data_IF_878397779817
#
_entry.id   IF_878397779817
#
_cell.length_a   1.000
_cell.length_b   1.000
_cell.length_c   1.000
_cell.angle_alpha   90.00
_cell.angle_beta   90.00
_cell.angle_gamma   90.00
#
_symmetry.space_group_name_H-M   'P 1'
#
loop_
_entity.id
_entity.type
_entity.pdbx_description
1 polymer ?
#
# COMPACT_ATOMS: atom_id res chain seq x y z
N UNK A 1 4.08 9.20 23.23
CA UNK A 1 2.71 9.51 22.90
C UNK A 1 2.72 9.81 21.04
N UNK A 2 2.40 8.95 20.75
CA UNK A 2 2.56 9.44 18.70
C UNK A 2 0.92 9.97 18.35
N UNK A 3 1.06 10.86 17.88
CA UNK A 3 0.20 12.01 17.45
C UNK A 3 -0.42 11.98 15.71
N UNK A 4 -1.65 11.02 14.99
CA UNK A 4 -1.63 11.17 13.54
C UNK A 4 -3.06 12.08 13.38
N UNK A 5 -2.46 13.37 12.73
CA UNK A 5 -4.06 13.63 11.80
C UNK A 5 -3.93 13.77 10.76
N UNK A 6 -5.55 13.43 10.55
CA UNK A 6 -6.01 13.18 9.42
C UNK A 6 -7.15 14.46 8.71
N UNK A 7 -7.18 14.68 7.81
CA UNK A 7 -8.06 15.51 7.18
C UNK A 7 -9.13 14.84 6.52
N UNK A 8 -10.61 15.29 6.70
CA UNK A 8 -11.30 14.52 6.14
C UNK A 8 -11.66 14.38 4.78
N UNK A 9 -11.25 15.77 4.50
CA UNK A 9 -11.61 16.08 3.17
C UNK A 9 -9.96 16.22 2.31
N UNK A 10 -8.87 15.85 2.92
CA UNK A 10 -7.68 15.82 1.96
C UNK A 10 -7.70 14.23 1.84
N UNK A 11 -8.20 13.80 0.60
CA UNK A 11 -8.42 12.50 0.17
C UNK A 11 -6.57 11.85 -0.44
N UNK A 12 -6.04 10.92 0.64
CA UNK A 12 -4.30 10.85 0.03
C UNK A 12 -4.50 10.13 -1.24
N UNK A 13 -4.22 10.19 -1.99
CA UNK A 13 -4.68 9.31 -3.08
C UNK A 13 -3.00 8.67 -3.76
N UNK A 14 -1.65 8.73 -2.51
CA UNK A 14 -1.01 8.24 -2.93
C UNK A 14 -1.02 6.43 -2.08
N UNK A 15 -0.70 5.82 -3.40
CA UNK A 15 -1.08 4.37 -2.65
C UNK A 15 -2.40 3.77 -3.40
N UNK A 16 -3.11 4.60 -4.24
CA UNK A 16 -4.09 4.17 -5.35
C UNK A 16 -3.60 3.03 -6.42
N UNK A 17 -3.98 2.65 -6.63
CA UNK A 17 -4.35 1.91 -8.08
C UNK A 17 -4.81 2.26 -9.04
N UNK A 18 -4.39 2.59 -10.58
CA UNK A 18 -5.18 2.93 -11.75
C UNK A 18 -5.42 2.34 -12.95
N UNK A 19 -6.30 2.14 -13.36
CA UNK A 19 -5.85 1.77 -14.83
C UNK A 19 -5.44 3.66 -15.47
N UNK A 20 -4.57 3.94 -16.24
CA UNK A 20 -4.20 5.25 -16.83
C UNK A 20 -4.01 5.42 -18.30
N UNK A 21 -4.13 5.93 -18.90
CA UNK A 21 -3.99 6.13 -20.66
C UNK A 21 -2.62 7.14 -20.40
N UNK A 22 -1.48 6.74 -21.47
CA UNK A 22 -0.64 7.41 -21.51
C UNK A 22 -1.03 8.12 -22.59
N UNK A 23 -0.51 9.68 -21.67
CA UNK A 23 -0.80 10.80 -23.19
C UNK A 23 0.32 11.62 -23.38
N UNK A 24 1.14 11.47 -22.94
CA UNK A 24 2.63 11.53 -23.57
C UNK A 24 3.70 10.90 -23.18
N UNK A 25 4.96 10.79 -24.07
CA UNK A 25 6.26 10.01 -23.58
C UNK A 25 7.25 11.07 -23.93
N UNK A 26 8.17 11.22 -23.59
CA UNK A 26 9.09 12.59 -23.19
C UNK A 26 10.64 11.70 -22.90
N UNK A 27 11.36 11.25 -24.61
CA UNK A 27 12.40 10.55 -24.05
C UNK A 27 13.48 11.39 -23.88
N UNK A 28 13.50 12.73 -24.14
CA UNK A 28 14.95 13.80 -23.29
C UNK A 28 14.46 14.08 -21.78
N UNK A 29 13.45 13.33 -21.54
CA UNK A 29 13.34 13.42 -19.86
C UNK A 29 13.27 12.50 -19.12
N UNK A 30 13.22 11.18 -20.15
CA UNK A 30 13.11 9.92 -19.65
C UNK A 30 12.09 9.88 -19.14
N UNK A 31 10.38 10.08 -19.10
CA UNK A 31 9.45 10.00 -18.23
C UNK A 31 8.55 10.14 -19.12
N UNK A 32 7.44 9.95 -18.59
CA UNK A 32 6.21 9.95 -19.58
C UNK A 32 5.08 10.47 -18.64
N UNK A 33 3.78 10.74 -18.60
CA UNK A 33 2.46 11.47 -18.44
C UNK A 33 1.54 10.25 -18.79
N UNK A 34 0.60 9.93 -18.00
CA UNK A 34 -0.51 9.18 -17.73
C UNK A 34 -1.54 9.94 -16.95
N UNK A 35 -2.39 9.81 -18.05
CA UNK A 35 -3.76 10.54 -17.07
C UNK A 35 -4.69 8.83 -16.15
N UNK A 36 -5.06 9.29 -15.18
CA UNK A 36 -5.93 8.41 -14.44
C UNK A 36 -7.12 9.07 -14.05
N UNK A 37 -7.76 10.07 -14.77
CA UNK A 37 -8.81 11.08 -14.36
C UNK A 37 -8.54 12.09 -13.27
N UNK A 38 -7.60 12.19 -12.98
CA UNK A 38 -7.28 12.81 -11.34
C UNK A 38 -7.15 14.58 -11.63
N UNK A 39 -6.75 15.70 -11.12
CA UNK A 39 -7.18 16.93 -11.50
C UNK A 39 -5.59 17.10 -12.02
N UNK A 40 -4.78 16.41 -12.26
CA UNK A 40 -3.03 15.86 -12.78
C UNK A 40 -2.89 14.99 -13.13
N UNK A 41 -2.17 14.60 -14.65
CA UNK A 41 -1.46 13.36 -15.02
C UNK A 41 -0.59 13.25 -13.87
N UNK A 42 -0.26 11.51 -13.72
CA UNK A 42 0.71 10.99 -13.26
C UNK A 42 2.24 11.39 -13.75
N UNK A 43 3.28 11.81 -13.46
CA UNK A 43 4.69 11.53 -14.18
C UNK A 43 5.04 10.21 -13.44
N UNK A 44 5.33 9.45 -14.92
CA UNK A 44 5.87 8.00 -15.05
C UNK A 44 7.49 8.43 -15.37
N UNK A 45 8.60 8.13 -14.25
CA UNK A 45 10.04 8.47 -15.01
C UNK A 45 10.45 6.97 -15.28
N UNK A 46 11.07 6.86 -16.14
CA UNK A 46 11.65 5.39 -16.40
C UNK A 46 12.40 4.31 -15.54
N UNK A 47 12.74 5.27 -14.26
CA UNK A 47 12.95 4.57 -13.28
C UNK A 47 12.25 3.43 -13.05
N UNK A 48 10.53 4.05 -12.96
CA UNK A 48 9.59 3.16 -12.38
C UNK A 48 8.83 2.46 -13.46
N UNK A 49 9.28 1.79 -14.13
CA UNK A 49 8.85 0.64 -15.03
C UNK A 49 9.22 -0.49 -14.43
N UNK A 50 8.38 -1.50 -13.84
CA UNK A 50 8.78 -2.71 -13.63
C UNK A 50 9.41 -3.60 -14.62
N UNK A 51 9.67 -4.84 -13.81
CA UNK A 51 10.44 -5.75 -14.14
C UNK A 51 9.85 -6.54 -15.31
N UNK A 52 7.96 -6.54 -14.97
CA UNK A 52 6.83 -7.27 -15.92
C UNK A 52 7.34 -6.65 -17.53
N UNK A 53 7.02 -5.45 -17.12
CA UNK A 53 6.52 -4.55 -18.52
C UNK A 53 8.49 -4.61 -19.28
N UNK A 54 9.52 -4.88 -18.53
CA UNK A 54 10.83 -4.51 -19.04
C UNK A 54 11.20 -6.25 -19.46
N UNK A 55 10.61 -7.32 -18.84
CA UNK A 55 10.65 -8.66 -19.59
C UNK A 55 9.95 -8.86 -20.98
N UNK A 56 8.60 -8.10 -20.73
CA UNK A 56 7.63 -8.29 -21.69
C UNK A 56 8.33 -7.64 -23.09
N UNK A 57 9.16 -6.71 -23.03
CA UNK A 57 9.94 -6.09 -23.92
C UNK A 57 10.82 -6.94 -24.58
N UNK A 58 11.87 -8.31 -24.18
CA UNK A 58 13.15 -8.75 -24.03
C UNK A 58 13.84 -7.49 -23.75
N UNK A 59 13.39 -7.09 -22.90
CA UNK A 59 14.75 -6.13 -21.47
C UNK A 59 14.83 -6.75 -20.54
N UNK A 60 16.37 -6.49 -19.86
CA UNK A 60 16.91 -7.45 -18.69
C UNK A 60 16.54 -6.34 -17.47
N UNK A 61 15.50 -6.54 -16.54
CA UNK A 61 15.75 -5.68 -15.90
C UNK A 61 16.96 -4.94 -14.99
N UNK A 62 17.98 -5.95 -14.88
CA UNK A 62 19.09 -5.99 -13.88
C UNK A 62 20.41 -4.95 -15.32
N UNK A 63 20.05 -4.58 -16.17
CA UNK A 63 20.96 -3.96 -17.08
C UNK A 63 20.71 -2.39 -16.98
N UNK A 64 20.11 -1.63 -15.99
CA UNK A 64 19.96 -0.50 -16.02
C UNK A 64 18.66 -0.35 -16.44
N UNK A 65 18.26 1.01 -17.07
CA UNK A 65 17.03 1.84 -17.11
C UNK A 65 16.55 1.73 -18.48
N UNK A 66 15.95 0.82 -18.74
CA UNK A 66 15.09 0.92 -20.19
C UNK A 66 14.70 2.61 -20.89
N UNK A 67 15.24 3.14 -21.47
CA UNK A 67 14.55 4.29 -22.91
C UNK A 67 13.10 4.19 -22.76
N UNK A 68 12.29 5.16 -22.25
CA UNK A 68 10.93 5.23 -21.78
C UNK A 68 10.02 4.93 -22.87
N UNK A 69 10.84 5.60 -24.42
CA UNK A 69 10.00 5.11 -25.42
C UNK A 69 10.06 3.77 -26.17
N UNK A 70 10.57 2.93 -25.68
CA UNK A 70 10.74 1.74 -25.91
C UNK A 70 9.97 0.90 -25.20
N UNK A 71 9.38 1.12 -24.33
CA UNK A 71 8.02 0.26 -23.45
C UNK A 71 6.97 1.06 -23.34
N UNK A 72 6.84 2.56 -23.62
CA UNK A 72 5.32 2.84 -23.69
C UNK A 72 5.53 3.60 -24.89
N UNK A 73 3.90 3.84 -25.00
CA UNK A 73 3.49 4.21 -26.59
C UNK A 73 2.32 5.43 -25.90
N UNK A 74 1.88 7.02 -26.55
CA UNK A 74 0.58 7.56 -26.45
C UNK A 74 -0.46 6.34 -26.72
N UNK A 75 -1.51 7.20 -25.85
CA UNK A 75 -2.60 6.17 -26.23
C UNK A 75 -2.63 4.75 -25.24
N UNK A 76 -1.39 4.34 -25.07
CA UNK A 76 -1.51 2.83 -24.50
C UNK A 76 -2.17 2.87 -23.19
N UNK A 77 -3.07 1.85 -22.93
CA UNK A 77 -3.23 1.23 -21.27
C UNK A 77 -2.06 1.14 -20.50
N UNK A 78 -2.22 1.60 -19.35
CA UNK A 78 -1.32 1.07 -17.93
C UNK A 78 -2.04 0.84 -16.87
N UNK A 79 -1.43 0.02 -16.15
CA UNK A 79 -1.56 -0.02 -14.29
C UNK A 79 -0.92 0.59 -13.97
N UNK A 80 -1.07 1.86 -12.82
CA UNK A 80 -0.36 2.81 -12.41
C UNK A 80 -0.61 2.61 -10.85
N UNK A 81 0.49 3.06 -9.77
CA UNK A 81 0.54 3.05 -8.67
C UNK A 81 0.94 4.98 -8.46
N UNK A 82 -0.06 5.65 -7.47
CA UNK A 82 0.49 6.32 -7.32
C UNK A 82 1.62 6.86 -5.82
N UNK A 83 2.99 7.27 -6.22
CA UNK A 83 4.10 6.38 -5.21
C UNK A 83 4.11 7.79 -4.66
N UNK A 84 3.84 9.13 -4.84
CA UNK A 84 4.16 10.39 -4.56
C UNK A 84 2.99 11.03 -4.76
N UNK A 85 2.53 12.02 -3.84
CA UNK A 85 1.63 13.19 -3.95
C UNK A 85 2.06 14.32 -4.89
N UNK A 86 1.53 15.46 -5.44
CA UNK A 86 1.81 16.58 -6.22
C UNK A 86 2.20 17.58 -5.00
N UNK A 87 3.39 18.18 -5.11
CA UNK A 87 3.95 19.35 -4.02
C UNK A 87 3.60 20.52 -5.17
N UNK A 88 2.64 21.63 -4.36
CA UNK A 88 2.55 22.63 -5.03
C UNK A 88 2.13 22.76 -6.87
N UNK A 89 2.96 23.02 -7.61
CA UNK A 89 2.46 22.94 -8.93
C UNK A 89 2.83 21.90 -9.52
N UNK A 90 3.97 20.79 -8.62
CA UNK A 90 4.40 19.41 -9.52
C UNK A 90 3.50 18.21 -9.51
N UNK A 91 3.11 17.60 -10.38
CA UNK A 91 2.61 16.75 -11.13
C UNK A 91 2.95 15.52 -9.80
N UNK A 92 1.91 14.76 -9.47
CA UNK A 92 1.82 13.63 -8.69
C UNK A 92 2.74 12.44 -9.62
N UNK A 93 3.71 11.82 -8.52
CA UNK A 93 4.70 10.70 -9.61
C UNK A 93 3.81 9.40 -9.13
N UNK A 94 4.06 8.87 -10.29
CA UNK A 94 3.33 7.36 -10.78
C UNK A 94 4.54 6.03 -10.75
N UNK A 95 4.21 5.09 -10.38
CA UNK A 95 5.23 4.35 -10.82
C UNK A 95 4.59 2.85 -11.30
N UNK A 96 4.84 1.72 -11.89
CA UNK A 96 3.98 0.26 -12.46
C UNK A 96 4.40 -0.54 -11.54
N UNK A 97 5.58 -0.55 -10.70
CA UNK A 97 6.59 -1.08 -9.35
C UNK A 97 5.06 -1.68 -8.16
N UNK A 98 4.44 -1.64 -8.58
CA UNK A 98 2.82 -2.20 -7.43
C UNK A 98 3.42 -2.64 -5.90
N UNK A 99 2.85 -2.05 -4.89
CA UNK A 99 3.02 -2.54 -3.80
C UNK A 99 1.73 -2.54 -2.94
N UNK A 100 1.81 -3.60 -2.50
CA UNK A 100 0.66 -3.82 -1.31
C UNK A 100 1.00 -4.28 -0.30
N UNK A 101 0.91 -2.83 0.78
CA UNK A 101 1.02 -3.09 2.25
C UNK A 101 0.20 -3.83 2.99
N UNK A 102 0.34 -5.40 3.19
CA UNK A 102 -0.04 -6.17 4.71
C UNK A 102 0.21 -6.19 5.74
N UNK A 103 -0.30 -6.65 6.63
CA UNK A 103 -0.07 -6.29 8.34
C UNK A 103 1.97 -7.11 7.87
N UNK A 104 1.91 -7.75 7.67
CA UNK A 104 3.52 -8.51 7.99
C UNK A 104 4.30 -8.51 6.37
N UNK A 105 3.44 -8.75 5.39
CA UNK A 105 4.15 -8.30 4.31
C UNK A 105 4.14 -7.27 3.57
N UNK A 106 4.67 -6.71 2.65
CA UNK A 106 4.96 -5.87 1.40
C UNK A 106 4.51 -6.67 0.57
N UNK A 107 3.53 -7.32 -0.67
CA UNK A 107 3.54 -7.54 -1.49
C UNK A 107 3.73 -6.91 -2.94
N UNK A 108 4.85 -7.47 -3.84
CA UNK A 108 5.14 -6.68 -5.17
C UNK A 108 4.82 -7.83 -6.20
N UNK A 109 3.52 -7.53 -6.84
CA UNK A 109 3.54 -8.26 -7.65
C UNK A 109 3.86 -8.35 -9.08
N UNK A 110 4.83 -7.11 -9.31
CA UNK A 110 5.03 -6.70 -10.98
C UNK A 110 6.91 -6.67 -10.42
N UNK A 111 7.34 -7.06 -9.44
CA UNK A 111 8.79 -7.22 -9.00
C UNK A 111 8.96 -8.19 -8.71
N UNK A 112 10.32 -8.83 -9.19
CA UNK A 112 10.86 -10.43 -8.14
C UNK A 112 12.07 -9.94 -7.14
N UNK A 113 11.34 -9.46 -6.02
CA UNK A 113 12.27 -9.07 -5.35
C UNK A 113 12.02 -9.83 -3.64
N UNK A 114 12.81 -10.34 -3.29
CA UNK A 114 12.55 -10.90 -1.83
C UNK A 114 13.47 -9.73 -0.17
N UNK A 115 12.65 -9.33 0.31
CA UNK A 115 13.25 -8.09 1.42
C UNK A 115 12.64 -8.71 3.13
N UNK A 116 13.69 -8.10 3.82
CA UNK A 116 13.13 -8.09 5.35
C UNK A 116 13.53 -6.96 5.46
N UNK A 117 12.80 -6.43 6.56
CA UNK A 117 12.95 -5.12 7.04
C UNK A 117 14.60 -5.05 8.18
N UNK A 118 15.16 -3.79 7.80
CA UNK A 118 16.28 -3.83 8.70
C UNK A 118 16.06 -3.84 10.33
N UNK A 119 14.87 -3.69 10.30
CA UNK A 119 14.37 -3.81 11.91
C UNK A 119 14.42 -5.15 12.66
N UNK A 120 14.29 -6.25 11.62
CA UNK A 120 13.96 -7.59 12.30
C UNK A 120 15.34 -8.06 12.97
N UNK A 121 15.44 -8.49 13.98
CA UNK A 121 16.57 -9.01 14.13
C UNK A 121 17.01 -10.24 13.95
N UNK A 122 17.66 -10.75 13.81
CA UNK A 122 18.69 -12.58 14.33
C UNK A 122 18.62 -13.03 12.66
N UNK A 123 20.10 -13.61 12.17
CA UNK A 123 20.10 -13.94 10.55
C UNK A 123 19.14 -15.41 10.32
N UNK A 124 18.74 -15.90 11.57
CA UNK A 124 17.63 -17.16 11.46
C UNK A 124 16.17 -16.89 11.27
N UNK A 125 15.83 -15.72 12.04
CA UNK A 125 14.29 -15.73 11.34
C UNK A 125 14.55 -14.60 10.41
N UNK A 126 15.06 -13.71 10.00
CA UNK A 126 14.93 -13.52 8.57
C UNK A 126 15.28 -14.69 7.37
N UNK A 127 16.40 -15.77 7.71
CA UNK A 127 16.49 -16.43 6.54
C UNK A 127 15.51 -17.53 6.55
N UNK A 128 14.35 -17.79 7.89
CA UNK A 128 13.03 -17.82 7.86
C UNK A 128 11.69 -17.33 7.20
N UNK A 129 12.03 -15.89 7.20
CA UNK A 129 11.28 -15.34 6.81
C UNK A 129 11.54 -15.07 4.96
N UNK A 130 12.34 -14.97 4.46
CA UNK A 130 12.93 -15.34 3.29
C UNK A 130 12.35 -16.44 2.84
N UNK A 131 12.44 -17.81 3.72
CA UNK A 131 12.31 -19.33 3.36
C UNK A 131 10.71 -19.80 3.14
N UNK A 132 9.98 -18.72 3.78
CA UNK A 132 8.43 -18.52 3.65
C UNK A 132 7.83 -18.08 2.74
N UNK A 133 8.66 -16.65 2.46
CA UNK A 133 8.10 -15.52 1.33
C UNK A 133 8.55 -15.88 -0.23
N UNK A 134 9.75 -17.40 -0.34
CA UNK A 134 9.78 -17.66 -1.33
C UNK A 134 9.01 -18.74 -1.91
N UNK A 135 8.28 -19.38 -0.72
CA UNK A 135 7.58 -20.59 -1.21
C UNK A 135 6.18 -20.23 -1.21
N UNK A 136 5.40 -18.98 -0.74
CA UNK A 136 4.42 -18.59 -0.83
C UNK A 136 4.09 -17.76 -2.31
N UNK A 137 5.09 -16.89 -2.61
CA UNK A 137 5.02 -16.52 -3.96
C UNK A 137 5.19 -17.07 -5.50
N UNK A 138 4.43 -16.26 -6.29
CA UNK A 138 4.57 -17.28 -7.90
C UNK A 138 5.67 -16.57 -8.36
N UNK A 139 6.79 -17.32 -9.62
CA UNK A 139 7.54 -16.59 -9.90
C UNK A 139 7.21 -15.30 -10.38
N UNK A 140 8.04 -14.66 -10.26
CA UNK A 140 8.20 -12.74 -10.95
C UNK A 140 7.48 -11.82 -9.88
N UNK A 141 6.62 -12.50 -9.12
CA UNK A 141 6.58 -11.67 -7.83
C UNK A 141 7.30 -11.45 -6.66
N UNK A 142 7.36 -10.65 -5.68
CA UNK A 142 8.27 -10.55 -4.60
C UNK A 142 7.05 -10.31 -3.26
N UNK A 143 8.33 -9.91 -2.02
CA UNK A 143 7.57 -9.73 -0.86
C UNK A 143 9.05 -8.95 -0.16
N UNK A 144 8.35 -8.25 0.86
CA UNK A 144 9.18 -7.81 1.76
C UNK A 144 8.32 -7.91 3.26
N UNK A 145 9.52 -8.57 3.91
CA UNK A 145 8.87 -8.75 5.48
C UNK A 145 8.50 -7.77 5.87
N UNK A 146 7.71 -7.23 6.60
CA UNK A 146 7.57 -6.05 7.80
C UNK A 146 7.77 -6.36 9.18
N UNK A 147 8.73 -5.16 10.19
CA UNK A 147 8.96 -5.59 11.32
C UNK A 147 7.78 -6.43 12.01
N UNK A 148 6.80 -6.30 12.06
CA UNK A 148 5.51 -7.36 12.88
C UNK A 148 5.98 -8.36 12.39
N UNK A 149 6.25 -9.04 11.30
CA UNK A 149 6.46 -10.76 11.09
C UNK A 149 6.81 -11.00 12.19
N UNK A 150 8.14 -10.23 12.67
CA UNK A 150 9.08 -11.26 13.46
C UNK A 150 8.34 -12.00 14.89
N UNK A 151 7.32 -11.81 14.72
CA UNK A 151 6.39 -12.26 15.91
C UNK A 151 5.12 -12.99 15.37
N UNK A 152 4.81 -13.33 14.21
CA UNK A 152 3.68 -14.00 13.44
C UNK A 152 4.51 -15.19 13.06
N UNK A 153 3.01 -16.31 13.44
CA UNK A 153 3.01 -17.81 12.91
C UNK A 153 3.41 -17.78 11.50
N UNK A 154 3.55 -18.92 11.24
CA UNK A 154 3.75 -19.59 9.84
C UNK A 154 2.04 -19.30 9.07
N UNK A 155 1.07 -19.80 9.73
CA UNK A 155 -0.14 -19.23 9.31
C UNK A 155 -1.00 -18.18 9.35
N UNK A 156 -0.47 -17.11 10.10
CA UNK A 156 -0.59 -16.01 9.89
C UNK A 156 0.57 -15.10 8.69
N UNK A 157 1.18 -15.38 8.68
CA UNK A 157 2.15 -14.91 7.37
C UNK A 157 1.44 -15.88 6.30
N UNK A 158 0.95 -16.72 6.31
CA UNK A 158 -0.02 -17.09 4.96
C UNK A 158 -1.13 -16.53 4.52
N UNK A 159 -1.97 -16.07 6.00
CA UNK A 159 -3.30 -16.01 5.20
C UNK A 159 -2.94 -14.48 4.96
N UNK A 160 -1.98 -13.05 5.21
CA UNK A 160 -1.48 -12.01 4.85
C UNK A 160 -1.48 -12.05 3.64
N UNK A 161 -0.49 -12.99 2.96
CA UNK A 161 -0.32 -13.33 1.79
C UNK A 161 -1.31 -13.44 0.75
N UNK A 162 -2.57 -14.38 1.04
CA UNK A 162 -3.14 -14.46 0.62
C UNK A 162 -4.26 -13.77 0.18
N UNK A 163 -4.77 -12.93 1.16
CA UNK A 163 -5.46 -11.70 1.39
C UNK A 163 -4.88 -10.80 0.46
N UNK A 164 -3.71 -10.35 0.28
CA UNK A 164 -2.69 -9.60 -0.80
C UNK A 164 -3.01 -10.10 -2.35
N UNK A 165 -2.51 -11.58 -2.37
CA UNK A 165 -2.76 -12.13 -3.63
C UNK A 165 -3.91 -12.01 -4.05
N UNK A 166 -5.17 -12.11 -3.13
CA UNK A 166 -6.30 -12.29 -4.03
C UNK A 166 -6.66 -10.51 -4.30
N UNK A 167 -6.60 -9.21 -3.44
CA UNK A 167 -6.32 -8.37 -3.67
C UNK A 167 -5.57 -7.94 -5.00
N UNK A 168 -4.42 -8.48 -5.27
CA UNK A 168 -4.11 -7.82 -6.57
C UNK A 168 -4.78 -8.70 -8.03
N UNK A 169 -5.15 -10.17 -7.61
CA UNK A 169 -6.15 -10.91 -8.82
C UNK A 169 -7.46 -9.89 -8.67
N UNK A 170 -7.89 -9.30 -7.54
CA UNK A 170 -9.22 -8.16 -7.95
C UNK A 170 -8.95 -7.19 -9.24
N UNK A 171 -7.86 -6.63 -8.87
CA UNK A 171 -7.12 -5.19 -9.21
C UNK A 171 -7.06 -5.85 -10.69
N UNK A 172 -5.94 -6.59 -10.85
CA UNK A 172 -6.06 -7.75 -12.57
C UNK A 172 -7.24 -7.56 -13.43
N UNK A 173 -8.16 -8.22 -12.75
CA UNK A 173 -9.51 -8.62 -13.47
C UNK A 173 -10.33 -6.93 -13.56
N UNK A 174 -10.01 -6.52 -12.45
CA UNK A 174 -10.53 -4.84 -12.80
C UNK A 174 -10.00 -4.20 -14.25
N UNK A 175 -9.03 -4.34 -14.09
CA UNK A 175 -8.30 -3.60 -15.00
C UNK A 175 -8.43 -4.25 -16.64
N UNK A 176 -8.30 -5.42 -16.52
CA UNK A 176 -9.19 -6.13 -17.86
C UNK A 176 -10.00 -5.72 -18.31
N UNK A 177 -11.45 -5.69 -17.49
CA UNK A 177 -12.44 -5.25 -17.55
C UNK A 177 -12.77 -3.72 -18.11
N UNK A 178 -11.89 -2.75 -17.44
CA UNK A 178 -12.16 -1.66 -17.46
C UNK A 178 -11.84 -0.66 -18.46
N UNK A 179 -11.99 0.30 -18.60
CA UNK A 179 -11.13 1.10 -20.02
C UNK A 179 -10.42 2.45 -19.20
N UNK A 180 -9.46 2.91 -19.61
CA UNK A 180 -8.69 3.78 -18.82
C UNK A 180 -9.44 5.05 -19.55
N UNK A 181 -9.37 5.88 -18.15
CA UNK A 181 -8.94 6.42 -16.52
C UNK A 181 -9.96 5.87 -15.62
N UNK A 182 -9.59 4.67 -14.84
CA UNK A 182 -10.23 4.19 -13.81
C UNK A 182 -9.71 3.75 -12.84
N UNK A 183 -9.97 4.32 -11.64
CA UNK A 183 -9.47 3.86 -9.88
C UNK A 183 -9.91 2.14 -9.88
N UNK A 184 -8.27 1.39 -9.82
CA UNK A 184 -8.81 0.33 -9.51
C UNK A 184 -8.73 -0.29 -8.08
N UNK A 185 -8.20 0.30 -7.43
CA UNK A 185 -7.76 0.02 -5.82
C UNK A 185 -7.55 1.13 -5.27
N UNK A 186 -8.06 1.53 -3.78
CA UNK A 186 -8.20 2.99 -3.47
C UNK A 186 -7.10 2.10 -1.80
N UNK A 187 -6.21 2.90 -1.42
CA UNK A 187 -5.30 2.61 -0.19
C UNK A 187 -6.13 3.22 0.93
N UNK A 188 -5.28 2.21 1.98
CA UNK A 188 -6.04 2.20 3.73
C UNK A 188 -6.27 3.47 3.39
N UNK A 189 -7.19 4.14 4.21
CA UNK A 189 -7.57 5.65 5.28
C UNK A 189 -6.50 5.43 6.09
N UNK A 190 -6.26 6.46 6.81
CA UNK A 190 -5.47 6.91 8.29
C UNK A 190 -6.00 5.94 9.38
N UNK A 191 -6.85 5.45 10.04
CA UNK A 191 -7.08 4.98 10.68
C UNK A 191 -6.76 3.19 10.19
N UNK A 192 -7.51 2.83 9.22
CA UNK A 192 -7.36 1.63 8.65
C UNK A 192 -5.86 1.69 8.81
N UNK A 193 -4.98 2.42 8.11
CA UNK A 193 -3.65 1.95 8.30
C UNK A 193 -2.52 1.86 9.74
N UNK A 194 -3.23 2.25 10.24
CA UNK A 194 -3.09 2.33 12.05
C UNK A 194 -3.02 1.17 12.73
N UNK A 195 -4.40 0.78 12.55
CA UNK A 195 -4.98 -0.69 12.99
C UNK A 195 -4.17 -1.38 12.45
N UNK A 196 -3.88 -1.59 11.07
CA UNK A 196 -3.31 -2.36 10.25
C UNK A 196 -1.78 -2.82 11.13
N UNK A 197 -1.12 -1.37 11.07
CA UNK A 197 0.03 -1.39 11.25
C UNK A 197 0.45 -1.53 12.98
N UNK A 198 -0.32 -1.01 13.94
CA UNK A 198 0.02 -0.71 15.08
C UNK A 198 -1.24 -1.68 15.97
N UNK A 199 -2.21 -2.48 15.90
CA UNK A 199 -2.98 -3.29 16.86
C UNK A 199 -2.11 -4.46 17.05
N UNK A 200 -1.51 -4.64 17.66
CA UNK A 200 -0.57 -5.44 18.02
C UNK A 200 -1.16 -5.94 19.65
N UNK A 201 -0.71 -7.44 19.90
CA UNK A 201 -1.06 -7.78 21.06
C UNK A 201 -1.09 -7.40 22.59
N UNK A 202 0.04 -6.51 22.58
CA UNK A 202 0.11 -5.56 23.30
C UNK A 202 -0.93 -4.17 24.01
N UNK A 203 -1.50 -4.41 22.45
CA UNK A 203 -2.68 -2.79 22.58
C UNK A 203 -3.91 -3.24 23.49
N UNK A 204 -3.86 -3.08 24.76
CA UNK A 204 -5.13 -3.11 25.77
C UNK A 204 -6.63 -2.91 24.90
N UNK A 205 -6.55 -2.03 24.45
CA UNK A 205 -8.15 -0.93 23.76
C UNK A 205 -7.61 0.08 22.93
N UNK A 206 -8.74 0.29 22.01
CA UNK A 206 -8.83 1.01 21.10
C UNK A 206 -10.47 1.46 20.85
N UNK A 207 -10.14 3.44 21.74
CA UNK A 207 -11.21 3.87 22.35
C UNK A 207 -11.61 4.18 21.04
N UNK A 208 -12.99 4.38 20.49
CA UNK A 208 -13.38 5.91 20.00
C UNK A 208 -14.32 6.22 20.43
N UNK A 209 -15.17 7.23 19.51
CA UNK A 209 -16.05 8.60 20.28
C UNK A 209 -17.72 8.10 19.39
N UNK A 210 -17.41 7.21 18.47
CA UNK A 210 -18.73 7.05 17.86
C UNK A 210 -18.81 5.53 17.54
N UNK A 211 -20.12 4.99 17.51
CA UNK A 211 -20.31 4.03 17.40
C UNK A 211 -20.40 3.58 15.49
N UNK A 212 -20.52 4.66 14.72
CA UNK A 212 -20.42 4.73 13.55
C UNK A 212 -18.56 4.31 13.22
N UNK A 213 -17.60 4.84 13.98
CA UNK A 213 -16.54 4.22 13.49
C UNK A 213 -16.16 3.13 14.53
N UNK A 214 -16.84 2.55 15.17
CA UNK A 214 -16.46 1.16 16.18
C UNK A 214 -16.81 0.58 14.81
N UNK A 215 -18.19 0.53 14.35
CA UNK A 215 -18.76 -0.64 12.95
C UNK A 215 -17.53 -1.07 12.02
N UNK A 216 -17.75 0.73 11.54
CA UNK A 216 -16.44 0.50 10.36
C UNK A 216 -15.00 -0.02 10.92
N UNK A 217 -14.55 0.00 11.83
CA UNK A 217 -13.60 -0.44 12.30
C UNK A 217 -13.50 -2.11 12.53
N UNK A 218 -14.56 -2.51 13.05
CA UNK A 218 -14.97 -3.76 13.41
C UNK A 218 -14.94 -4.59 11.75
N UNK A 219 -15.71 -4.33 10.49
CA UNK A 219 -16.13 -4.41 9.46
C UNK A 219 -14.29 -4.77 9.24
N UNK A 220 -13.66 -3.21 9.04
CA UNK A 220 -12.10 -3.44 8.81
C UNK A 220 -11.36 -4.52 9.29
N UNK A 221 -11.38 -4.89 10.84
CA UNK A 221 -10.57 -5.86 11.22
C UNK A 221 -11.18 -7.48 10.69
N UNK A 222 -12.34 -7.51 10.32
CA UNK A 222 -12.83 -8.74 9.65
C UNK A 222 -12.37 -8.97 8.14
N UNK A 223 -11.90 -7.85 7.12
CA UNK A 223 -11.42 -8.13 5.96
C UNK A 223 -10.11 -8.27 6.18
N UNK A 224 -9.41 -7.99 7.40
CA UNK A 224 -7.86 -8.35 7.72
C UNK A 224 -7.99 -9.59 8.69
N UNK A 225 -8.88 -10.37 8.59
CA UNK A 225 -8.66 -11.79 9.43
C UNK A 225 -7.76 -11.18 10.84
N UNK A 226 -8.55 -10.24 11.42
CA UNK A 226 -7.99 -9.71 12.52
C UNK A 226 -8.84 -9.76 13.62
N UNK A 227 -10.00 -11.27 13.88
CA UNK A 227 -10.91 -11.26 14.47
C UNK A 227 -10.77 -10.83 15.88
N UNK A 228 -9.88 -11.66 16.60
CA UNK A 228 -9.25 -11.65 17.73
C UNK A 228 -9.37 -10.06 18.60
N UNK A 229 -8.75 -9.11 17.53
CA UNK A 229 -9.12 -8.04 18.17
C UNK A 229 -10.08 -6.87 18.35
N UNK A 230 -11.49 -7.73 17.40
CA UNK A 230 -12.73 -7.09 17.89
C UNK A 230 -12.82 -6.77 19.32
N UNK A 231 -13.37 -7.17 20.38
CA UNK A 231 -13.34 -7.49 21.56
C UNK A 231 -12.89 -5.40 22.74
N UNK A 232 -11.36 -5.25 21.81
CA UNK A 232 -10.85 -4.81 22.14
C UNK A 232 -11.15 -3.01 21.40
N UNK A 233 -12.14 -3.14 20.95
CA UNK A 233 -12.82 -1.73 19.96
C UNK A 233 -13.95 -1.20 21.40
N UNK A 234 -13.85 -0.44 21.55
CA UNK A 234 -14.60 -0.24 23.17
C UNK A 234 -15.36 1.63 22.45
N UNK A 235 -16.07 2.27 22.28
CA UNK A 235 -17.20 3.22 22.43
C UNK A 235 -16.69 4.04 24.20
N UNK A 236 -16.54 5.30 23.69
CA UNK A 236 -16.71 6.39 25.11
C UNK A 236 -17.88 6.72 24.92
N UNK A 237 -18.88 6.38 25.56
CA UNK A 237 -20.00 7.08 25.92
C UNK A 237 -19.66 8.47 27.36
N UNK A 238 -18.69 8.60 27.70
CA UNK A 238 -18.63 9.94 28.70
C UNK A 238 -19.01 11.20 28.56
N UNK A 239 -19.46 11.88 29.00
CA UNK A 239 -20.05 13.51 28.66
C UNK A 239 -18.55 14.34 28.73
N UNK A 240 -17.53 14.29 29.21
CA UNK A 240 -16.35 14.35 28.96
C UNK A 240 -15.51 14.13 27.19
N UNK A 241 -15.40 14.80 26.66
CA UNK A 241 -14.23 14.61 25.48
C UNK A 241 -13.62 13.37 25.99
N UNK A 242 -13.28 12.52 25.22
CA UNK A 242 -12.24 11.50 25.01
C UNK A 242 -11.25 11.97 25.42
N UNK A 243 -10.52 13.19 24.32
CA UNK A 243 -8.82 13.08 25.05
C UNK A 243 -8.66 13.36 26.17
N UNK A 244 -10.31 14.84 26.78
CA UNK A 244 -9.81 15.42 27.80
C UNK A 244 -9.89 14.26 29.13
N UNK A 245 -11.05 13.13 28.76
CA UNK A 245 -11.52 12.20 29.80
C UNK A 245 -9.98 11.50 30.04
N UNK A 246 -9.04 10.66 29.16
CA UNK A 246 -7.81 10.57 29.11
C UNK A 246 -6.89 11.54 29.66
N UNK A 247 -6.98 12.63 29.94
CA UNK A 247 -5.93 14.02 30.38
C UNK A 247 -4.84 13.92 28.73
N UNK A 248 -4.89 13.80 27.88
CA UNK A 248 -4.18 13.54 26.51
C UNK A 248 -4.46 14.87 26.10
N UNK A 249 -5.07 16.17 26.27
CA UNK A 249 -5.35 17.25 25.56
C UNK A 249 -4.04 18.05 25.70
N UNK A 250 -4.01 18.56 26.62
CA UNK A 250 -2.09 19.38 27.16
C UNK A 250 -1.34 18.89 26.08
N UNK A 251 -0.90 17.29 26.30
CA UNK A 251 0.00 16.90 25.42
C UNK A 251 0.04 17.07 23.98
N UNK A 252 -1.07 17.38 23.44
CA UNK A 252 -1.54 17.55 21.91
C UNK A 252 -1.30 18.74 21.93
N UNK A 253 -1.57 20.00 22.60
CA UNK A 253 -1.43 21.52 22.25
C UNK A 253 0.05 21.16 22.64
N UNK A 254 1.13 21.06 23.31
CA UNK A 254 2.31 21.10 23.35
C UNK A 254 2.82 20.97 22.13
N UNK A 255 2.93 19.70 21.31
CA UNK A 255 3.05 19.10 20.17
C UNK A 255 2.88 19.89 18.58
#
# INVERSE_FOLDING_TARGET
>A
MEIYYGHPTQERIVGNIYKGRVEDVLPGMGAAFVDVGERKSLFLPQGEINDRVLKEHGLKPWHGTAQIEKVLKPGQSIVIQVRRGGIGTKNPQGTTKISLPGRFWVYLPTEDRLGVSRRIEGVRKQRQLRRIARALKKEGEGMIARTAAQWASEDELARDYELLAETWAGIESAAQRSSAPQLLYKTLGLVQSILRDRLLPDVHEVIVDSEFFREKIISFLEYMHMEDYKDRIKVHSGKTPLFEHYKIEEQIQET
#
